data_IF_912691941750
#
_entry.id   IF_912691941750
#
_cell.length_a   1.000
_cell.length_b   1.000
_cell.length_c   1.000
_cell.angle_alpha   90.00
_cell.angle_beta   90.00
_cell.angle_gamma   90.00
#
_symmetry.space_group_name_H-M   'P 1'
#
loop_
_entity.id
_entity.type
_entity.pdbx_description
1 polymer ?
#
# COMPACT_ATOMS: atom_id res chain seq x y z
N UNK A 1 2.80 1.21 -30.00
CA UNK A 1 2.40 0.14 -30.00
C UNK A 1 2.33 0.22 -28.15
N UNK A 2 2.11 1.16 -27.50
CA UNK A 2 1.85 1.21 -25.42
C UNK A 2 0.81 1.08 -25.40
N UNK A 3 0.35 0.37 -26.75
CA UNK A 3 -1.52 0.31 -25.95
C UNK A 3 -1.67 -1.44 -25.85
N UNK A 4 -1.17 -1.52 -26.71
CA UNK A 4 -1.27 -3.59 -26.40
C UNK A 4 -0.63 -4.29 -25.57
N UNK A 5 -0.47 -4.03 -24.78
CA UNK A 5 0.04 -4.84 -23.40
C UNK A 5 -0.58 -5.38 -22.33
N UNK A 6 -2.14 -4.43 -22.21
CA UNK A 6 -2.74 -4.17 -20.77
C UNK A 6 -3.64 -5.74 -20.13
N UNK A 7 -3.26 -6.14 -20.96
CA UNK A 7 -4.25 -7.73 -20.86
C UNK A 7 -3.32 -9.43 -21.17
N UNK A 8 -2.03 -8.84 -21.24
CA UNK A 8 -1.06 -10.03 -21.59
C UNK A 8 -0.49 -10.64 -20.20
N UNK A 9 -0.40 -11.81 -20.18
CA UNK A 9 0.21 -12.41 -18.62
C UNK A 9 1.59 -12.48 -18.47
N UNK A 10 2.56 -12.41 -17.94
CA UNK A 10 3.78 -12.79 -18.09
C UNK A 10 4.25 -13.85 -18.39
N UNK A 11 3.85 -14.82 -18.81
CA UNK A 11 4.15 -15.59 -19.67
C UNK A 11 4.00 -15.86 -20.98
N UNK A 12 3.21 -15.22 -21.42
CA UNK A 12 3.31 -14.52 -22.79
C UNK A 12 3.46 -13.35 -23.31
N UNK A 13 4.52 -12.44 -22.30
CA UNK A 13 5.37 -11.34 -22.71
C UNK A 13 6.30 -11.96 -22.83
N UNK A 14 6.64 -13.59 -22.23
CA UNK A 14 8.06 -13.58 -22.60
C UNK A 14 8.54 -14.83 -23.83
N UNK A 15 7.00 -14.72 -24.26
CA UNK A 15 6.69 -15.87 -25.44
C UNK A 15 6.99 -14.66 -26.60
N UNK A 16 6.59 -13.51 -26.46
CA UNK A 16 7.01 -12.49 -27.82
C UNK A 16 7.80 -11.71 -27.71
N UNK A 17 8.44 -11.50 -26.73
CA UNK A 17 9.56 -10.88 -27.00
C UNK A 17 10.77 -12.31 -27.37
N UNK A 18 10.38 -13.65 -27.88
CA UNK A 18 11.27 -14.76 -28.40
C UNK A 18 12.34 -14.26 -29.16
N UNK A 19 12.06 -13.16 -30.35
CA UNK A 19 12.38 -13.16 -31.29
C UNK A 19 12.94 -11.77 -31.75
N UNK A 20 13.40 -10.65 -30.90
CA UNK A 20 14.32 -9.06 -31.40
C UNK A 20 14.40 -8.95 -30.15
N UNK A 21 16.15 -8.72 -30.54
CA UNK A 21 16.78 -8.09 -29.26
C UNK A 21 16.48 -6.20 -29.72
N UNK A 22 16.18 -5.67 -30.67
CA UNK A 22 15.54 -4.78 -30.87
C UNK A 22 14.75 -4.03 -29.67
N UNK A 23 13.45 -4.94 -29.91
CA UNK A 23 12.40 -4.02 -28.86
C UNK A 23 12.79 -4.58 -27.35
N UNK A 24 13.41 -5.31 -27.13
CA UNK A 24 13.93 -5.77 -26.14
C UNK A 24 15.05 -4.80 -24.94
N UNK A 25 15.82 -3.98 -25.80
CA UNK A 25 16.22 -2.53 -25.72
C UNK A 25 15.16 -1.79 -25.25
N UNK A 26 14.09 -1.41 -26.04
CA UNK A 26 13.03 -0.41 -25.60
C UNK A 26 11.95 -0.83 -24.28
N UNK A 27 12.17 -2.30 -24.25
CA UNK A 27 11.33 -2.96 -22.55
C UNK A 27 12.47 -2.18 -21.54
N UNK A 28 13.86 -2.34 -21.54
CA UNK A 28 15.05 -2.02 -20.64
C UNK A 28 14.47 -0.70 -20.25
N UNK A 29 14.40 0.27 -21.41
CA UNK A 29 14.78 1.44 -21.15
C UNK A 29 13.30 2.25 -20.95
N UNK A 30 12.19 1.57 -20.99
CA UNK A 30 10.98 1.53 -20.22
C UNK A 30 10.98 1.06 -18.81
N UNK A 31 11.69 0.00 -18.41
CA UNK A 31 11.37 -0.20 -17.32
C UNK A 31 12.42 0.60 -16.08
N UNK A 32 13.64 0.40 -16.89
CA UNK A 32 14.44 2.11 -15.96
C UNK A 32 14.20 3.11 -15.63
N UNK A 33 13.08 3.79 -16.29
CA UNK A 33 12.41 4.68 -16.62
C UNK A 33 11.26 4.99 -15.53
N UNK A 34 10.55 4.02 -15.49
CA UNK A 34 10.07 3.57 -14.32
C UNK A 34 10.53 2.97 -12.81
N UNK A 35 11.50 2.51 -12.81
CA UNK A 35 11.96 2.28 -11.87
C UNK A 35 12.43 3.79 -10.98
N UNK A 36 12.86 4.50 -11.95
CA UNK A 36 13.42 5.91 -11.40
C UNK A 36 12.23 6.68 -11.18
N UNK A 37 10.83 6.55 -11.59
CA UNK A 37 9.98 6.81 -10.79
C UNK A 37 8.69 6.25 -9.80
N UNK A 38 9.82 5.19 -9.10
CA UNK A 38 9.78 4.82 -7.63
C UNK A 38 10.14 5.67 -6.73
N UNK A 39 9.52 5.85 -5.37
CA UNK A 39 9.51 6.89 -4.36
C UNK A 39 11.16 5.76 -3.62
N UNK A 40 11.95 6.46 -2.61
CA UNK A 40 13.30 5.98 -2.76
C UNK A 40 13.47 4.92 -1.88
N UNK A 41 12.21 4.31 -1.00
CA UNK A 41 12.84 3.26 -0.21
C UNK A 41 12.13 2.09 -1.19
N UNK A 42 11.53 2.12 -1.51
CA UNK A 42 10.82 0.88 -2.66
C UNK A 42 12.02 0.65 -3.85
N UNK A 43 12.16 1.98 -4.64
CA UNK A 43 13.43 1.78 -5.16
C UNK A 43 15.39 0.91 -4.88
N UNK A 44 15.20 1.30 -3.75
CA UNK A 44 16.24 0.73 -2.90
C UNK A 44 16.40 -1.01 -2.75
N UNK A 45 15.22 -1.71 -2.49
CA UNK A 45 15.09 -2.95 -2.62
C UNK A 45 14.99 -3.77 -3.94
N UNK A 46 14.50 -2.87 -5.07
CA UNK A 46 14.79 -3.30 -6.83
C UNK A 46 16.45 -3.13 -6.77
N UNK A 47 17.60 -1.65 -6.78
CA UNK A 47 18.77 -1.74 -6.80
C UNK A 47 19.33 -2.91 -6.16
N UNK A 48 19.21 -2.71 -5.17
CA UNK A 48 19.84 -3.98 -4.47
C UNK A 48 20.14 -5.55 -5.15
N UNK A 49 18.42 -5.91 -5.75
CA UNK A 49 18.25 -7.24 -6.32
C UNK A 49 19.34 -7.04 -7.41
N UNK A 50 19.02 -5.71 -8.31
CA UNK A 50 19.76 -5.79 -9.78
C UNK A 50 21.21 -5.88 -9.39
N UNK A 51 21.85 -5.42 -8.39
CA UNK A 51 23.01 -5.47 -8.20
C UNK A 51 23.65 -7.04 -7.90
N UNK A 52 22.74 -7.67 -7.33
CA UNK A 52 22.34 -9.06 -6.97
C UNK A 52 22.95 -10.19 -7.65
N UNK A 53 22.45 -9.73 -8.47
CA UNK A 53 22.41 -10.55 -9.64
C UNK A 53 23.15 -10.56 -10.61
N UNK A 54 24.41 -9.94 -10.85
CA UNK A 54 25.55 -9.90 -11.97
C UNK A 54 24.52 -8.99 -12.99
N UNK A 55 25.77 -8.42 -14.02
CA UNK A 55 25.11 -8.72 -15.70
C UNK A 55 23.97 -9.54 -15.97
N UNK A 56 22.94 -9.29 -16.08
CA UNK A 56 21.91 -10.29 -16.12
C UNK A 56 21.58 -10.80 -17.87
N UNK A 57 22.67 -11.58 -17.53
CA UNK A 57 23.01 -12.33 -19.02
C UNK A 57 21.46 -13.13 -19.60
N UNK A 58 20.48 -13.05 -19.08
CA UNK A 58 19.30 -13.30 -19.41
C UNK A 58 18.44 -12.14 -19.16
N UNK A 59 18.06 -11.65 -20.32
CA UNK A 59 17.02 -10.06 -19.55
C UNK A 59 15.58 -10.60 -19.95
N UNK A 60 15.11 -12.00 -20.16
CA UNK A 60 13.77 -13.13 -19.76
C UNK A 60 14.08 -13.06 -18.38
N UNK A 61 14.93 -13.07 -17.42
CA UNK A 61 14.78 -13.75 -16.21
C UNK A 61 14.35 -12.32 -15.74
N UNK A 62 15.12 -11.31 -15.75
CA UNK A 62 14.58 -10.02 -15.44
C UNK A 62 13.28 -9.29 -16.02
N UNK A 63 12.64 -9.51 -16.73
CA UNK A 63 11.53 -9.00 -17.06
C UNK A 63 10.47 -9.92 -16.44
N UNK A 64 10.38 -11.85 -16.51
CA UNK A 64 9.35 -12.09 -15.86
C UNK A 64 9.60 -11.46 -14.40
N UNK A 65 10.68 -11.57 -13.55
CA UNK A 65 10.75 -10.65 -12.53
C UNK A 65 10.01 -9.47 -11.97
N UNK A 66 10.39 -8.75 -13.06
CA UNK A 66 9.35 -7.64 -12.74
C UNK A 66 8.35 -7.19 -13.58
N UNK A 67 7.42 -8.34 -13.98
CA UNK A 67 6.14 -8.55 -14.24
C UNK A 67 5.19 -9.27 -12.55
N UNK A 68 6.28 -10.19 -12.37
CA UNK A 68 5.93 -10.61 -11.43
C UNK A 68 5.70 -9.59 -10.09
N UNK A 69 6.53 -8.68 -10.13
CA UNK A 69 7.12 -7.92 -8.97
C UNK A 69 5.63 -6.75 -8.74
N UNK A 70 5.31 -6.06 -10.10
CA UNK A 70 4.50 -5.20 -10.50
C UNK A 70 3.50 -6.23 -10.07
N UNK A 71 2.65 -7.60 -10.49
CA UNK A 71 1.45 -8.32 -9.74
C UNK A 71 1.69 -8.37 -8.48
N UNK A 72 2.71 -8.58 -7.49
CA UNK A 72 2.94 -8.57 -6.18
C UNK A 72 2.63 -7.12 -5.59
N UNK A 73 3.29 -5.84 -6.09
CA UNK A 73 2.52 -4.41 -5.57
C UNK A 73 0.87 -4.32 -6.04
N UNK A 74 0.54 -4.56 -7.16
CA UNK A 74 -0.87 -4.62 -7.39
C UNK A 74 -1.99 -5.33 -6.33
N UNK A 75 -1.50 -6.57 -5.70
CA UNK A 75 -1.92 -7.36 -5.17
C UNK A 75 -1.84 -6.82 -3.58
N UNK A 76 -1.02 -6.24 -3.18
CA UNK A 76 -0.46 -5.31 -2.28
C UNK A 76 -1.31 -4.40 -2.16
N UNK A 77 -1.21 -3.80 -3.17
CA UNK A 77 -2.47 -2.25 -3.12
C UNK A 77 -3.62 -2.68 -2.99
N UNK A 78 -4.34 -3.75 -3.59
CA UNK A 78 -5.49 -3.80 -2.83
C UNK A 78 -6.23 -4.35 -2.07
N UNK A 79 -4.94 -5.26 -1.28
CA UNK A 79 -5.17 -5.72 0.04
C UNK A 79 -5.06 -4.55 1.04
N UNK A 80 -3.97 -3.77 0.90
CA UNK A 80 -4.27 -2.53 1.63
C UNK A 80 -5.41 -1.28 1.43
N UNK A 81 -5.90 -1.10 0.37
CA UNK A 81 -7.37 -0.78 0.13
C UNK A 81 -8.60 -1.75 0.98
N UNK A 82 -8.53 -2.76 0.64
CA UNK A 82 -9.65 -3.32 2.22
C UNK A 82 -8.97 -3.54 3.14
N UNK A 83 -8.09 -3.54 3.37
CA UNK A 83 -7.72 -3.40 5.23
C UNK A 83 -8.07 -2.38 5.56
N UNK A 84 -7.71 -0.93 4.70
CA UNK A 84 -8.01 0.72 5.31
C UNK A 84 -9.84 0.57 4.95
N UNK A 85 -10.55 0.02 4.35
CA UNK A 85 -12.25 0.17 4.15
C UNK A 85 -12.29 -0.86 5.22
N UNK A 86 -12.10 -1.64 5.59
CA UNK A 86 -12.52 -2.53 6.96
C UNK A 86 -12.10 -1.90 8.11
N UNK A 87 -10.99 -0.86 7.97
CA UNK A 87 -10.65 -0.37 9.67
C UNK A 87 -11.62 0.69 9.41
N UNK A 88 -12.00 1.13 8.35
CA UNK A 88 -13.16 2.37 8.21
C UNK A 88 -14.52 2.13 8.46
N UNK A 89 -14.56 0.73 7.98
CA UNK A 89 -16.01 -0.03 8.54
C UNK A 89 -16.40 0.15 10.21
N UNK A 90 -15.08 -0.74 10.73
CA UNK A 90 -14.88 -0.65 12.18
C UNK A 90 -15.48 0.11 13.07
N UNK A 91 -14.84 1.51 12.77
CA UNK A 91 -14.66 2.51 13.63
C UNK A 91 -16.08 3.63 13.30
N UNK A 92 -17.02 3.02 11.99
CA UNK A 92 -18.04 4.12 11.04
C UNK A 92 -18.92 4.09 12.79
N UNK A 93 -19.41 2.85 13.47
CA UNK A 93 -20.27 3.26 14.19
C UNK A 93 -19.10 4.35 15.80
N UNK A 94 -20.20 5.79 16.44
CA UNK A 94 -19.53 5.85 16.63
C UNK A 94 -19.22 5.63 18.49
N UNK A 95 -19.57 4.68 18.66
CA UNK A 95 -19.75 3.71 20.07
C UNK A 95 -18.22 2.86 19.71
N UNK A 96 -17.71 2.49 18.63
CA UNK A 96 -17.11 1.44 17.99
C UNK A 96 -15.97 2.52 17.72
N UNK A 97 -15.61 3.67 18.30
CA UNK A 97 -14.52 4.91 18.27
C UNK A 97 -14.24 4.99 19.45
N UNK A 98 -13.00 5.35 19.70
CA UNK A 98 -12.22 5.50 20.69
C UNK A 98 -11.15 7.04 20.67
N UNK A 99 -10.66 7.81 21.12
CA UNK A 99 -9.13 8.63 21.68
C UNK A 99 -8.43 8.25 22.64
N UNK A 100 -7.06 8.78 22.46
CA UNK A 100 -6.26 8.62 22.65
C UNK A 100 -4.86 7.39 23.45
N UNK A 101 -5.95 6.20 22.75
CA UNK A 101 -5.53 4.91 22.93
C UNK A 101 -5.95 3.82 21.58
N UNK A 102 -5.12 2.72 21.29
CA UNK A 102 -5.23 2.16 20.27
C UNK A 102 -6.83 1.44 20.14
N UNK A 103 -7.07 0.97 21.34
CA UNK A 103 -8.29 0.25 21.38
C UNK A 103 -8.98 0.31 22.74
N UNK A 104 -9.69 0.28 23.41
CA UNK A 104 -10.31 -0.37 24.39
C UNK A 104 -11.48 -1.36 24.25
N UNK A 105 -11.72 -2.12 25.70
CA UNK A 105 -13.19 -3.23 25.88
C UNK A 105 -14.17 -2.88 26.49
N UNK A 106 -15.19 -3.34 26.59
CA UNK A 106 -16.37 -2.28 27.00
C UNK A 106 -16.55 -1.95 28.85
N UNK A 107 -15.34 -2.05 29.28
CA UNK A 107 -15.67 -1.79 30.16
C UNK A 107 -14.66 -0.94 30.57
N UNK A 108 -14.24 0.30 28.88
CA UNK A 108 -13.42 0.89 28.59
C UNK A 108 -11.85 0.74 29.39
N UNK A 109 -11.12 0.11 29.58
CA UNK A 109 -10.20 -0.22 29.92
C UNK A 109 -9.36 -0.12 28.35
N UNK A 110 -8.19 -0.02 28.53
CA UNK A 110 -7.06 -0.42 27.30
C UNK A 110 -6.58 -1.84 27.35
N UNK A 111 -6.84 -2.19 25.78
CA UNK A 111 -6.60 -3.24 25.37
C UNK A 111 -5.66 -3.21 24.25
N UNK A 112 -5.12 -4.40 23.95
CA UNK A 112 -4.39 -4.56 22.57
C UNK A 112 -5.32 -4.51 21.63
N UNK A 113 -5.34 -3.46 20.25
CA UNK A 113 -5.96 -3.90 19.50
C UNK A 113 -6.27 -4.79 18.72
N UNK A 114 -6.09 -5.74 19.10
CA UNK A 114 -6.10 -7.09 18.31
C UNK A 114 -6.43 -8.45 19.98
N UNK A 115 -6.68 -7.63 20.53
CA UNK A 115 -7.56 -8.76 21.69
C UNK A 115 -9.25 -8.69 21.29
N UNK A 116 -9.55 -9.91 22.34
CA UNK A 116 -10.84 -9.95 22.01
C UNK A 116 -12.16 -9.55 22.27
N UNK A 117 -11.22 -9.04 23.38
CA UNK A 117 -12.00 -8.34 23.90
C UNK A 117 -12.44 -6.92 23.71
N UNK A 118 -11.61 -6.09 22.85
CA UNK A 118 -11.67 -4.91 22.56
C UNK A 118 -13.13 -4.72 22.01
N UNK A 119 -13.56 -3.54 21.69
CA UNK A 119 -14.79 -3.79 21.51
C UNK A 119 -14.98 -1.52 21.13
N UNK A 120 -14.09 -0.94 21.28
CA UNK A 120 -13.78 0.04 20.11
C UNK A 120 -12.07 0.81 19.71
N UNK A 121 -12.04 1.48 18.73
CA UNK A 121 -10.74 1.64 18.55
C UNK A 121 -10.68 2.94 17.70
N UNK A 122 -9.16 3.41 17.96
CA UNK A 122 -9.05 4.26 17.08
C UNK A 122 -8.82 4.39 16.20
N UNK A 123 -8.13 4.94 14.70
CA UNK A 123 -7.58 5.32 13.45
C UNK A 123 -6.53 4.11 13.18
N UNK A 124 -5.35 4.23 14.20
CA UNK A 124 -4.25 3.08 13.65
C UNK A 124 -5.07 2.03 14.77
N UNK A 125 -5.32 1.94 15.77
CA UNK A 125 -6.12 0.44 16.46
C UNK A 125 -6.77 -0.17 15.43
N UNK A 126 -7.91 0.14 14.58
CA UNK A 126 -8.35 0.24 13.50
C UNK A 126 -8.23 -0.97 12.45
N UNK A 127 -7.08 -0.06 11.54
CA UNK A 127 -5.69 -0.72 10.95
C UNK A 127 -5.14 -1.72 11.20
N UNK A 128 -4.57 -1.79 12.74
CA UNK A 128 -4.20 -2.74 13.38
C UNK A 128 -5.18 -4.52 13.76
N UNK A 129 -6.29 -4.29 14.02
CA UNK A 129 -7.12 -4.86 14.04
C UNK A 129 -8.15 -6.12 12.78
N UNK A 130 -7.56 -5.30 11.68
CA UNK A 130 -7.64 -5.76 10.11
C UNK A 130 -6.32 -6.57 9.87
N UNK A 131 -5.57 -6.11 10.39
CA UNK A 131 -4.16 -6.77 9.73
C UNK A 131 -3.20 -6.09 9.03
N UNK A 132 -3.28 -5.17 9.30
CA UNK A 132 -2.28 -3.54 9.08
C UNK A 132 -1.46 -3.88 10.23
N UNK A 133 0.11 -3.53 9.45
CA UNK A 133 0.85 -3.48 10.29
C UNK A 133 1.25 -2.29 11.11
N UNK A 134 2.02 -2.14 12.40
CA UNK A 134 2.65 -0.56 12.78
C UNK A 134 3.50 -0.55 11.95
N UNK A 135 3.65 0.96 11.19
CA UNK A 135 4.67 1.58 10.64
C UNK A 135 4.54 0.78 8.64
N UNK A 136 3.45 -0.03 9.06
CA UNK A 136 3.36 -0.65 7.24
C UNK A 136 2.39 -0.18 6.37
N UNK A 137 1.95 -0.36 5.53
CA UNK A 137 1.92 0.36 4.18
C UNK A 137 0.55 1.10 4.27
N UNK A 138 -0.58 0.92 4.97
CA UNK A 138 -1.70 1.04 5.39
C UNK A 138 -1.83 1.90 6.47
N UNK A 139 -1.16 2.25 7.27
CA UNK A 139 -0.50 3.11 8.19
C UNK A 139 0.26 4.35 7.75
N UNK A 140 0.93 4.02 6.64
CA UNK A 140 1.68 5.13 5.98
C UNK A 140 1.03 5.69 5.04
N UNK A 141 0.06 5.25 4.67
CA UNK A 141 -1.03 5.96 3.75
C UNK A 141 -1.90 6.74 4.37
N UNK A 142 -2.81 6.41 5.90
CA UNK A 142 -3.09 6.77 6.31
C UNK A 142 -2.40 8.35 7.18
N UNK A 143 -1.05 7.96 7.46
CA UNK A 143 -0.25 8.93 7.47
C UNK A 143 -0.16 9.99 7.04
N UNK A 144 0.09 9.81 5.35
CA UNK A 144 0.18 11.15 4.51
C UNK A 144 -1.03 11.67 3.99
N UNK A 145 -2.25 10.47 4.49
CA UNK A 145 -3.36 11.72 4.04
C UNK A 145 -4.05 12.41 5.28
N UNK A 146 -3.19 11.52 6.62
CA UNK A 146 -3.42 12.61 7.68
C UNK A 146 -2.55 13.99 7.56
N UNK A 147 -1.72 13.78 6.74
CA UNK A 147 -0.31 15.27 6.77
C UNK A 147 -1.27 16.19 5.55
N UNK A 148 -1.66 15.37 4.52
CA UNK A 148 -2.55 16.36 3.39
C UNK A 148 -3.61 17.24 3.66
N UNK A 149 -4.06 16.19 4.92
CA UNK A 149 -5.63 16.79 5.15
C UNK A 149 -5.33 18.20 5.86
N UNK A 150 -4.55 17.93 7.02
CA UNK A 150 -4.94 18.48 8.17
C UNK A 150 -3.10 19.20 8.61
N UNK A 151 -1.76 19.15 7.84
CA UNK A 151 -0.96 19.53 8.04
C UNK A 151 -0.05 19.04 9.45
N UNK A 152 -0.45 17.67 9.52
CA UNK A 152 -0.04 16.98 10.91
C UNK A 152 0.39 15.78 10.06
N UNK A 153 1.96 15.18 10.76
CA UNK A 153 2.23 13.96 10.66
C UNK A 153 1.77 12.87 11.96
N UNK A 154 0.74 13.17 12.87
CA UNK A 154 0.22 12.36 13.66
C UNK A 154 -1.11 12.60 13.92
N UNK A 155 -1.56 11.02 13.10
CA UNK A 155 -2.84 10.85 13.33
C UNK A 155 -3.87 10.94 14.98
N UNK A 156 -2.90 10.28 15.62
CA UNK A 156 -3.66 10.36 16.74
C UNK A 156 -3.69 11.68 17.54
N UNK A 157 -2.67 12.47 17.48
CA UNK A 157 -3.24 14.24 17.88
C UNK A 157 -4.24 14.69 17.34
N UNK A 158 -4.80 14.79 15.64
CA UNK A 158 -5.21 14.90 14.90
C UNK A 158 -7.01 13.88 15.37
N UNK A 159 -7.17 13.31 15.50
CA UNK A 159 -8.37 12.76 15.86
C UNK A 159 -8.57 13.15 17.57
N UNK A 160 -7.94 12.74 17.94
CA UNK A 160 -8.23 13.36 19.15
C UNK A 160 -8.92 14.84 19.56
N UNK A 161 -8.21 15.52 18.38
CA UNK A 161 -8.19 17.38 18.60
C UNK A 161 -9.69 17.32 17.84
N UNK A 162 -9.34 16.85 16.66
CA UNK A 162 -10.92 16.74 15.76
C UNK A 162 -12.44 16.52 15.61
N UNK A 163 -11.83 15.19 16.63
CA UNK A 163 -13.06 14.27 16.81
C UNK A 163 -13.16 12.67 15.56
N UNK A 164 -14.37 12.04 16.05
CA UNK A 164 -14.09 11.28 14.59
C UNK A 164 -14.78 11.31 13.30
N UNK A 165 -14.83 12.32 12.80
CA UNK A 165 -15.42 12.73 11.16
C UNK A 165 -13.88 12.75 11.01
N UNK A 166 -13.08 13.34 11.80
CA UNK A 166 -11.21 13.21 11.08
C UNK A 166 -10.57 12.23 11.32
N UNK A 167 -11.23 11.35 12.28
CA UNK A 167 -10.45 9.92 11.89
C UNK A 167 -11.33 9.01 10.53
N UNK A 168 -12.29 9.52 10.44
CA UNK A 168 -13.37 8.97 9.53
C UNK A 168 -12.58 9.33 7.90
N UNK A 169 -12.80 10.73 7.71
CA UNK A 169 -11.81 11.56 6.68
C UNK A 169 -10.45 11.24 6.48
N UNK A 170 -9.57 11.11 7.12
CA UNK A 170 -8.01 9.71 6.66
C UNK A 170 -8.34 8.80 6.52
N UNK A 171 -9.00 8.13 6.62
CA UNK A 171 -9.84 6.67 6.49
C UNK A 171 -9.78 7.12 4.95
N UNK A 172 -10.66 7.60 4.84
CA UNK A 172 -11.21 7.69 3.54
C UNK A 172 -10.40 8.46 2.31
N UNK A 173 -9.60 9.32 2.82
CA UNK A 173 -8.40 9.73 1.66
C UNK A 173 -7.56 8.96 1.62
N UNK A 174 -7.22 7.74 2.59
CA UNK A 174 -5.95 6.45 2.91
C UNK A 174 -6.93 5.57 2.09
N UNK A 175 -7.97 5.08 2.02
CA UNK A 175 -8.49 4.43 0.93
C UNK A 175 -8.41 5.15 -0.92
N UNK A 176 -8.68 5.96 -0.53
CA UNK A 176 -8.54 6.63 -2.18
C UNK A 176 -6.95 6.48 -2.33
N UNK A 177 -6.33 7.03 -2.08
CA UNK A 177 -4.66 7.10 -2.10
C UNK A 177 -4.19 5.59 -2.73
N UNK A 178 -5.01 4.37 -1.94
CA UNK A 178 -5.13 2.92 -2.52
C UNK A 178 -5.37 2.53 -3.60
N UNK A 179 -6.64 3.22 -3.91
CA UNK A 179 -7.64 2.49 -4.74
C UNK A 179 -6.43 3.15 -6.07
N UNK A 180 -5.84 4.63 -6.11
CA UNK A 180 -5.51 5.73 -7.20
C UNK A 180 -3.74 4.33 -7.10
N UNK A 181 -3.12 4.13 -6.49
CA UNK A 181 -1.94 3.24 -6.47
C UNK A 181 -2.24 1.94 -7.33
N UNK A 182 -3.34 1.06 -7.23
CA UNK A 182 -3.76 0.11 -7.50
C UNK A 182 -4.37 0.11 -9.25
N UNK A 183 -4.98 1.04 -9.33
CA UNK A 183 -4.84 1.34 -10.78
C UNK A 183 -3.86 2.31 -12.03
N UNK A 184 -2.41 2.78 -11.17
CA UNK A 184 -1.60 2.69 -11.50
C UNK A 184 -1.11 2.21 -13.15
#
# INVERSE_FOLDING_TARGET
MAQFYAHVSADQIVDELRDDEEEMGEVIALIARQVEKLDSDDAEGLRQFVRSYGEPTDLRVFAALLVRTADEMEARSMASADILRAARARITPLRSWTTEYSARNSDGHYVDPLDRTAACWCTLGSICAEGGRPGGPEQRLAQRACEKLYGSAFIGAVQDRRGHDAALAILDAAIAAAEAEAGR
#
